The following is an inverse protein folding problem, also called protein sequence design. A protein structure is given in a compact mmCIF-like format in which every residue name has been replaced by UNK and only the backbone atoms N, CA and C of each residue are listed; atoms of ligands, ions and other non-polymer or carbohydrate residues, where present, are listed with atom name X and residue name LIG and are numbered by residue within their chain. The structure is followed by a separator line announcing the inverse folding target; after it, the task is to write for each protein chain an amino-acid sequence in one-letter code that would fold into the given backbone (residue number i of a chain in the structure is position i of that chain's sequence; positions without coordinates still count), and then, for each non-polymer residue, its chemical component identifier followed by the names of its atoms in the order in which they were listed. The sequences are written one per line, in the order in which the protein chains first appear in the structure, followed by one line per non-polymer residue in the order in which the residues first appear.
data_IF_610590497552
#
_entry.id   IF_610590497552
#
_cell.length_a   1.000
_cell.length_b   1.000
_cell.length_c   1.000
_cell.angle_alpha   90.00
_cell.angle_beta   90.00
_cell.angle_gamma   90.00
#
_symmetry.space_group_name_H-M   'P 1'
#
loop_
_entity.id
_entity.type
_entity.pdbx_description
1 polymer ?
#
# COMPACT_ATOMS: atom_id res chain seq x y z
N UNK A 1 -13.77 8.49 8.56
CA UNK A 1 -13.08 8.19 9.76
C UNK A 1 -11.52 7.99 9.15
N UNK A 2 -10.39 8.07 8.98
CA UNK A 2 -8.91 8.35 8.57
C UNK A 2 -7.94 8.12 9.63
N UNK A 3 -7.30 6.61 9.12
CA UNK A 3 -6.78 6.01 10.25
C UNK A 3 -4.75 5.66 9.62
N UNK A 4 -3.85 5.83 10.41
CA UNK A 4 -2.76 5.46 10.11
C UNK A 4 -2.66 4.31 11.03
N UNK A 5 -1.97 3.43 10.24
CA UNK A 5 -2.00 1.85 11.34
C UNK A 5 -0.43 1.45 11.19
N UNK A 6 0.31 1.82 12.38
CA UNK A 6 1.69 1.72 12.39
C UNK A 6 1.98 0.01 13.13
N UNK A 7 3.32 -0.28 12.85
CA UNK A 7 3.48 -1.62 13.51
C UNK A 7 4.42 -2.08 12.76
N UNK A 8 5.77 -3.34 13.53
CA UNK A 8 6.63 -3.59 13.02
C UNK A 8 6.26 -5.06 11.75
N UNK A 9 7.94 -4.74 11.00
CA UNK A 9 6.72 -6.07 9.95
C UNK A 9 6.85 -7.51 10.47
N UNK A 10 5.79 -8.14 10.35
CA UNK A 10 5.10 -9.50 11.33
C UNK A 10 4.37 -9.26 12.59
N UNK A 11 4.08 -7.85 12.56
CA UNK A 11 3.17 -7.64 13.95
C UNK A 11 1.79 -7.95 13.68
N UNK A 12 1.61 -8.43 12.42
CA UNK A 12 0.17 -8.72 12.46
C UNK A 12 -1.02 -7.47 11.47
N UNK A 13 0.20 -6.30 11.38
CA UNK A 13 -1.36 -5.29 11.30
C UNK A 13 -2.25 -5.59 9.71
N UNK A 14 -1.70 -6.21 8.63
CA UNK A 14 -2.73 -6.00 7.60
C UNK A 14 -4.09 -7.29 8.41
N UNK A 15 -3.84 -8.23 9.29
CA UNK A 15 -5.06 -8.83 9.97
C UNK A 15 -5.70 -7.71 10.74
N UNK A 16 -5.36 -6.71 11.32
CA UNK A 16 -6.13 -5.60 11.97
C UNK A 16 -6.84 -4.89 11.08
N UNK A 17 -6.28 -4.28 10.09
CA UNK A 17 -6.58 -3.33 8.90
C UNK A 17 -7.91 -4.07 8.68
N UNK A 18 -7.43 -5.65 7.82
CA UNK A 18 -9.32 -6.03 7.35
C UNK A 18 -10.52 -6.22 8.48
N UNK A 19 -10.13 -6.27 10.06
CA UNK A 19 -10.71 -6.33 10.85
C UNK A 19 -11.27 -5.02 10.98
N UNK A 20 -10.78 -3.81 10.58
CA UNK A 20 -11.26 -2.22 10.95
C UNK A 20 -12.19 -2.17 9.40
N UNK A 21 -11.49 -2.74 8.24
CA UNK A 21 -12.17 -2.51 7.28
C UNK A 21 -14.08 -2.94 7.22
N UNK A 22 -14.23 -4.38 7.71
CA UNK A 22 -15.42 -4.74 7.93
C UNK A 22 -15.92 -3.80 8.76
N UNK A 23 -15.38 -3.57 10.26
CA UNK A 23 -16.07 -2.82 11.02
C UNK A 23 -16.70 -1.57 10.84
N UNK A 24 -15.97 -1.13 10.35
CA UNK A 24 -15.77 0.47 10.04
C UNK A 24 -16.60 1.08 8.34
N UNK A 25 -16.56 -0.21 7.68
CA UNK A 25 -17.00 0.12 5.98
C UNK A 25 -15.72 1.23 5.56
N UNK A 26 -15.00 1.03 6.33
CA UNK A 26 -13.81 1.43 4.89
C UNK A 26 -12.51 1.17 4.30
N UNK A 27 -12.02 1.30 3.22
CA UNK A 27 -11.07 0.74 2.26
C UNK A 27 -9.90 0.70 3.11
N UNK A 28 -9.01 -0.47 3.40
CA UNK A 28 -7.13 -0.25 3.30
C UNK A 28 -6.90 0.28 2.63
N UNK A 29 -5.57 1.48 2.65
CA UNK A 29 -5.00 1.48 1.29
C UNK A 29 -3.22 0.94 1.78
N UNK A 30 -2.11 0.79 1.17
CA UNK A 30 -0.98 0.88 1.21
C UNK A 30 -0.06 1.15 0.15
N UNK A 31 0.90 1.87 0.42
CA UNK A 31 1.70 2.07 -0.80
C UNK A 31 2.26 1.51 -1.70
N UNK A 32 2.52 -0.12 -1.33
CA UNK A 32 3.12 -1.17 -2.19
C UNK A 32 1.59 -1.45 -2.92
N UNK A 33 0.64 -1.55 -2.54
CA UNK A 33 -0.69 -1.92 -3.35
C UNK A 33 -0.46 -0.41 -4.35
N UNK A 34 -0.37 0.69 -4.43
CA UNK A 34 -1.20 1.93 -4.95
C UNK A 34 0.25 2.06 -6.28
N UNK A 35 1.54 1.70 -5.60
CA UNK A 35 2.83 1.68 -6.92
C UNK A 35 2.48 0.68 -7.43
N UNK A 36 1.89 -0.40 -7.11
CA UNK A 36 2.19 -1.46 -8.33
C UNK A 36 1.07 -1.41 -9.30
N UNK A 37 -0.16 -0.91 -8.77
CA UNK A 37 -1.18 -0.36 -9.37
C UNK A 37 -1.15 0.78 -10.35
N UNK A 38 -0.29 1.86 -9.92
CA UNK A 38 0.29 2.36 -10.73
C UNK A 38 0.99 2.42 -11.53
N UNK A 39 1.60 1.16 -11.91
CA UNK A 39 2.77 0.72 -12.54
C UNK A 39 1.91 0.04 -13.96
N UNK A 40 0.90 -0.65 -13.50
CA UNK A 40 0.43 -2.04 -14.15
C UNK A 40 -0.93 -0.68 -15.32
N UNK A 41 -1.17 0.68 -14.82
CA UNK A 41 -2.14 1.42 -15.39
C UNK A 41 -1.27 2.51 -16.10
N UNK A 42 0.09 2.05 -16.19
CA UNK A 42 1.12 2.76 -17.17
C UNK A 42 1.31 4.36 -16.80
N UNK A 43 0.62 4.99 -16.17
CA UNK A 43 0.65 6.30 -15.14
C UNK A 43 1.67 6.97 -15.33
N UNK A 44 1.96 8.53 -15.52
CA UNK A 44 3.45 8.73 -15.72
C UNK A 44 4.19 9.08 -14.12
N UNK A 45 3.28 8.85 -13.11
CA UNK A 45 3.63 8.47 -11.59
C UNK A 45 3.90 6.99 -11.80
N UNK A 46 3.40 6.40 -12.07
CA UNK A 46 3.97 4.82 -12.28
C UNK A 46 4.99 4.13 -13.23
N UNK A 47 5.52 5.53 -14.43
CA UNK A 47 6.98 4.85 -15.18
C UNK A 47 8.15 5.44 -14.51
N UNK A 48 7.36 6.18 -13.12
CA UNK A 48 8.85 6.78 -12.49
C UNK A 48 8.99 5.88 -11.20
N UNK A 49 7.77 5.63 -10.52
CA UNK A 49 7.85 4.45 -9.33
C UNK A 49 8.35 3.22 -10.10
N UNK A 50 8.19 2.77 -11.51
CA UNK A 50 8.92 1.65 -11.89
C UNK A 50 9.98 1.73 -11.84
N UNK A 51 10.93 2.38 -12.54
CA UNK A 51 12.14 2.46 -12.42
C UNK A 51 13.07 2.66 -11.03
N UNK A 52 12.67 3.31 -9.71
CA UNK A 52 12.79 3.06 -8.54
C UNK A 52 12.68 1.84 -7.93
N UNK A 53 11.86 1.19 -8.15
CA UNK A 53 11.59 -0.10 -8.24
C UNK A 53 12.21 -1.33 -8.67
N UNK A 54 12.77 -1.22 -9.86
CA UNK A 54 12.89 -1.90 -10.61
C UNK A 54 14.88 -1.61 -9.99
N UNK A 55 15.37 -0.42 -9.79
CA UNK A 55 16.38 -0.18 -8.76
C UNK A 55 16.63 -1.14 -7.96
N UNK A 56 15.84 -1.71 -7.20
CA UNK A 56 15.40 -1.92 -5.74
C UNK A 56 15.86 -1.14 -4.63
N UNK A 57 15.62 0.46 -4.80
CA UNK A 57 15.40 1.46 -4.29
C UNK A 57 14.14 1.55 -3.36
N UNK A 58 13.38 0.66 -3.39
CA UNK A 58 11.85 0.67 -3.22
C UNK A 58 11.46 -0.24 -2.46
N UNK A 59 11.86 -0.67 -1.34
CA UNK A 59 11.78 -1.99 -0.29
C UNK A 59 10.06 -2.08 0.38
#
# INVERSE_FOLDING_TARGET
MRIVLLGAPGSGKGTQARKLMADRNIPQISTGDMLRAAVAAGTSFGQQAKKIMEAGELV
#
